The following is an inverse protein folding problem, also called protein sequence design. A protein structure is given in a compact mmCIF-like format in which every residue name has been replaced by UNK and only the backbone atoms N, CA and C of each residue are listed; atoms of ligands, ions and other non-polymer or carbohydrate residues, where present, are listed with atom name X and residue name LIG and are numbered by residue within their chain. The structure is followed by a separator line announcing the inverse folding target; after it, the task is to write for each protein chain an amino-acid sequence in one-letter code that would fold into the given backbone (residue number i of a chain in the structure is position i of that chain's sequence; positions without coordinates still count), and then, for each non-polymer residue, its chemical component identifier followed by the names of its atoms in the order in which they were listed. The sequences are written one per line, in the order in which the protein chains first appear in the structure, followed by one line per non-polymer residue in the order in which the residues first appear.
data_IF_038463565069
#
_entry.id   IF_038463565069
#
_cell.length_a   1.000
_cell.length_b   1.000
_cell.length_c   1.000
_cell.angle_alpha   90.00
_cell.angle_beta   90.00
_cell.angle_gamma   90.00
#
_symmetry.space_group_name_H-M   'P 1'
#
loop_
_entity.id
_entity.type
_entity.pdbx_description
1 polymer ?
#
# COMPACT_ATOMS: atom_id res chain seq x y z
N UNK A 1 -29.66 -30.52 4.73
CA UNK A 1 -28.44 -30.36 3.95
C UNK A 1 -27.37 -30.06 5.12
N UNK A 2 -26.44 -30.35 5.28
CA UNK A 2 -25.76 -30.01 6.58
C UNK A 2 -24.97 -28.46 6.03
N UNK A 3 -24.70 -27.22 6.74
CA UNK A 3 -23.58 -25.97 6.25
C UNK A 3 -22.54 -26.12 6.12
N UNK A 4 -22.17 -27.53 5.78
CA UNK A 4 -21.15 -27.64 5.50
C UNK A 4 -21.08 -28.10 3.95
N UNK A 5 -21.66 -28.66 3.81
CA UNK A 5 -21.93 -29.66 2.16
C UNK A 5 -22.81 -28.37 1.96
N UNK A 6 -23.73 -27.55 1.81
CA UNK A 6 -23.90 -26.12 1.15
C UNK A 6 -22.79 -25.00 0.82
N UNK A 7 -22.07 -25.43 1.79
CA UNK A 7 -20.75 -24.34 1.54
C UNK A 7 -20.56 -24.93 0.58
N UNK A 8 -19.53 -25.93 0.53
CA UNK A 8 -18.88 -27.08 -0.43
C UNK A 8 -19.26 -26.61 -2.10
N UNK A 9 -20.65 -26.82 -1.65
CA UNK A 9 -21.51 -26.54 -3.15
C UNK A 9 -21.47 -25.40 -3.82
N UNK A 10 -21.85 -24.69 -3.10
CA UNK A 10 -21.23 -22.70 -3.55
C UNK A 10 -19.64 -22.69 -3.77
N UNK A 11 -19.28 -23.24 -2.49
CA UNK A 11 -17.94 -22.77 -3.68
C UNK A 11 -17.13 -23.46 -4.80
N UNK A 12 -17.68 -24.87 -5.15
CA UNK A 12 -17.37 -25.26 -6.27
C UNK A 12 -18.68 -25.07 -7.63
N UNK A 13 -19.16 -24.14 -7.18
CA UNK A 13 -20.38 -23.83 -8.06
C UNK A 13 -19.64 -22.36 -8.66
N UNK A 14 -18.68 -21.76 -7.58
CA UNK A 14 -18.02 -20.39 -7.71
C UNK A 14 -16.66 -20.47 -8.33
N UNK A 15 -15.83 -21.80 -8.09
CA UNK A 15 -14.23 -21.74 -8.27
C UNK A 15 -14.19 -23.30 -9.72
N UNK A 16 -14.96 -22.65 -10.36
CA UNK A 16 -14.81 -23.72 -11.98
C UNK A 16 -13.10 -23.84 -12.51
N UNK A 17 -12.22 -24.54 -13.24
CA UNK A 17 -11.08 -24.19 -13.59
C UNK A 17 -11.39 -23.46 -14.99
N UNK A 18 -12.25 -23.70 -15.65
CA UNK A 18 -12.61 -23.57 -16.96
C UNK A 18 -13.25 -21.69 -16.84
N UNK A 19 -14.38 -21.07 -15.46
CA UNK A 19 -15.05 -20.06 -15.72
C UNK A 19 -13.60 -19.25 -15.21
N UNK A 20 -12.97 -19.62 -14.29
CA UNK A 20 -11.82 -18.84 -14.15
C UNK A 20 -10.37 -18.43 -15.10
N UNK A 21 -10.28 -19.28 -16.18
CA UNK A 21 -9.83 -19.24 -17.26
C UNK A 21 -10.24 -17.78 -18.22
N UNK A 22 -12.09 -18.52 -18.41
CA UNK A 22 -12.73 -17.49 -19.28
C UNK A 22 -12.65 -15.85 -18.67
N UNK A 23 -12.91 -15.84 -16.92
CA UNK A 23 -13.16 -14.94 -16.77
C UNK A 23 -11.93 -14.11 -16.47
N UNK A 24 -10.33 -14.62 -16.42
CA UNK A 24 -8.74 -14.23 -16.33
C UNK A 24 -9.00 -13.39 -18.11
N UNK A 25 -9.02 -14.30 -19.01
CA UNK A 25 -8.93 -13.76 -19.98
C UNK A 25 -9.71 -12.71 -20.68
N UNK A 26 -11.38 -12.62 -20.12
CA UNK A 26 -11.66 -10.96 -20.48
C UNK A 26 -10.94 -9.77 -20.07
N UNK A 27 -10.91 -10.16 -18.50
CA UNK A 27 -10.30 -9.29 -17.78
C UNK A 27 -8.52 -8.84 -17.88
N UNK A 28 -7.49 -9.35 -18.49
CA UNK A 28 -6.48 -9.48 -18.32
C UNK A 28 -5.93 -7.90 -19.03
N UNK A 29 -6.16 -7.64 -20.16
CA UNK A 29 -5.75 -6.29 -20.56
C UNK A 29 -6.37 -5.05 -19.72
N UNK A 30 -7.58 -4.95 -19.33
CA UNK A 30 -7.87 -4.51 -18.28
C UNK A 30 -6.89 -4.51 -16.96
N UNK A 31 -6.85 -5.05 -16.32
CA UNK A 31 -5.85 -6.11 -14.83
C UNK A 31 -4.59 -5.39 -15.54
N UNK A 32 -4.15 -5.44 -16.45
CA UNK A 32 -2.31 -4.69 -16.86
C UNK A 32 -2.36 -3.95 -17.24
N UNK A 33 -3.42 -3.04 -17.82
CA UNK A 33 -2.96 -1.74 -17.43
C UNK A 33 -3.43 -0.71 -16.78
N UNK A 34 -4.25 -1.58 -15.52
CA UNK A 34 -4.24 -0.66 -14.42
C UNK A 34 -3.20 -1.26 -13.22
N UNK A 35 -2.70 -2.44 -13.65
CA UNK A 35 -1.31 -2.40 -12.53
C UNK A 35 -0.06 -1.75 -12.86
N UNK A 36 -0.14 -1.74 -13.99
CA UNK A 36 1.02 -1.13 -14.96
C UNK A 36 1.01 0.39 -14.47
N UNK A 37 -0.42 0.82 -14.43
CA UNK A 37 -0.66 2.54 -14.01
C UNK A 37 0.05 2.53 -12.09
N UNK A 38 -0.55 1.48 -11.88
CA UNK A 38 -0.56 1.93 -10.51
C UNK A 38 1.11 1.26 -9.89
N UNK A 39 1.98 0.18 -10.94
CA UNK A 39 3.24 0.40 -10.33
C UNK A 39 4.14 1.79 -10.90
N UNK A 40 3.43 2.12 -12.00
CA UNK A 40 4.51 3.77 -12.34
C UNK A 40 4.39 4.32 -10.96
N UNK A 41 3.22 4.85 -10.49
CA UNK A 41 2.77 5.59 -9.40
C UNK A 41 3.91 4.77 -8.05
N UNK A 42 3.32 3.74 -7.54
CA UNK A 42 4.59 3.03 -6.31
C UNK A 42 6.06 3.22 -6.75
N UNK A 43 6.54 3.07 -8.07
CA UNK A 43 8.01 2.93 -8.14
C UNK A 43 8.58 4.81 -8.17
N UNK A 44 7.60 5.98 -8.42
CA UNK A 44 7.72 7.09 -8.39
C UNK A 44 7.93 7.35 -7.04
N UNK A 45 6.96 6.82 -6.20
CA UNK A 45 6.82 7.13 -4.40
C UNK A 45 8.04 6.55 -3.94
N UNK A 46 8.51 5.17 -4.10
CA UNK A 46 9.96 4.68 -3.74
C UNK A 46 11.33 5.33 -4.11
N UNK A 47 10.85 5.74 -5.12
CA UNK A 47 12.25 6.61 -5.38
C UNK A 47 12.29 7.90 -4.79
N UNK A 48 11.26 9.04 -4.79
CA UNK A 48 10.90 10.16 -3.58
C UNK A 48 11.56 9.47 -2.32
N UNK A 49 10.74 8.55 -1.93
CA UNK A 49 11.51 8.22 -0.57
C UNK A 49 12.66 7.61 -0.34
N UNK A 50 13.30 6.69 -1.41
CA UNK A 50 14.81 6.75 -0.65
C UNK A 50 15.66 8.44 -1.16
N UNK A 51 15.30 9.31 -2.28
CA UNK A 51 15.61 10.19 -2.04
C UNK A 51 15.99 10.69 -0.74
N UNK A 52 14.92 11.05 0.00
CA UNK A 52 14.40 11.40 1.72
C UNK A 52 15.81 10.62 2.37
N UNK A 53 15.52 9.37 2.21
CA UNK A 53 16.40 8.18 3.18
C UNK A 53 17.93 8.70 2.98
N UNK A 54 18.60 8.84 1.59
CA UNK A 54 19.88 9.40 1.25
C UNK A 54 20.18 10.26 2.10
N UNK A 55 19.17 11.28 2.07
CA UNK A 55 20.05 12.57 2.67
C UNK A 55 19.57 12.83 3.82
N UNK A 56 19.14 11.50 4.74
CA UNK A 56 18.96 11.50 6.09
C UNK A 56 20.19 10.60 6.50
N UNK A 57 20.57 9.89 5.99
CA UNK A 57 21.87 8.86 6.07
C UNK A 57 21.92 7.89 6.74
N UNK A 58 20.34 7.12 6.38
CA UNK A 58 19.98 5.92 6.79
C UNK A 58 20.69 4.96 6.40
N UNK A 59 21.09 4.16 7.41
CA UNK A 59 21.91 3.13 6.52
C UNK A 59 20.80 1.89 6.02
N UNK A 60 21.32 1.42 4.82
CA UNK A 60 20.70 0.12 3.80
C UNK A 60 20.14 -0.53 4.73
N UNK A 61 20.75 -1.34 5.90
CA UNK A 61 19.68 -1.89 6.19
C UNK A 61 18.59 -2.16 6.65
N UNK A 62 17.88 -0.33 7.39
CA UNK A 62 17.04 -0.07 7.50
C UNK A 62 16.04 0.42 6.27
N UNK A 63 16.33 0.74 5.41
CA UNK A 63 15.59 1.25 4.40
C UNK A 63 14.40 0.73 3.77
N UNK A 64 14.69 -0.19 4.04
CA UNK A 64 13.38 -1.84 3.70
C UNK A 64 12.06 -1.20 4.76
N UNK A 65 12.41 -0.67 6.16
CA UNK A 65 10.99 -0.72 6.65
C UNK A 65 10.93 1.23 6.27
N UNK A 66 11.27 1.81 6.14
CA UNK A 66 11.18 3.37 5.98
C UNK A 66 10.47 2.79 4.59
N UNK A 67 10.99 2.20 3.70
CA UNK A 67 9.73 2.32 2.28
C UNK A 67 8.47 0.87 2.60
N UNK A 68 8.65 0.55 3.48
CA UNK A 68 6.88 -0.26 4.45
C UNK A 68 6.29 0.71 4.91
N UNK A 69 7.09 1.30 5.49
CA UNK A 69 6.04 2.79 6.30
C UNK A 69 5.13 3.65 4.90
N UNK A 70 6.37 3.94 3.73
CA UNK A 70 6.14 4.93 2.62
C UNK A 70 4.57 4.08 1.85
N UNK A 71 4.72 2.98 1.53
CA UNK A 71 3.78 1.86 0.82
C UNK A 71 2.37 2.02 1.62
N UNK A 72 2.75 1.73 3.05
CA UNK A 72 1.66 1.82 3.79
C UNK A 72 0.29 3.54 3.94
N UNK A 73 1.37 4.26 3.85
CA UNK A 73 1.01 6.25 3.58
C UNK A 73 0.84 6.14 2.05
N UNK A 74 1.62 5.34 1.08
CA UNK A 74 0.36 5.21 -0.33
C UNK A 74 -0.43 4.54 -0.38
N UNK A 75 -1.05 3.63 -0.01
CA UNK A 75 -2.35 2.86 0.33
C UNK A 75 -3.46 3.30 0.77
N UNK A 76 -3.14 4.31 1.82
CA UNK A 76 -4.06 5.21 2.56
C UNK A 76 -4.41 6.09 1.65
N UNK A 77 -3.08 7.28 0.84
CA UNK A 77 -3.43 8.42 0.70
C UNK A 77 -4.03 7.77 -1.12
N UNK A 78 -3.60 6.93 -1.78
CA UNK A 78 -4.24 6.41 -3.23
C UNK A 78 -5.00 5.89 -3.06
N UNK A 79 -5.55 4.43 -2.26
CA UNK A 79 -6.31 3.68 -2.16
C UNK A 79 -7.71 3.90 -1.70
N UNK A 80 -7.80 5.37 -1.02
CA UNK A 80 -9.33 5.20 -0.16
C UNK A 80 -9.33 7.16 -0.37
N UNK A 81 -11.04 7.45 -0.36
CA UNK A 81 -11.43 8.85 -0.70
C UNK A 81 -10.81 9.40 0.71
N UNK A 82 -10.23 9.65 1.62
CA UNK A 82 -10.19 10.15 2.79
C UNK A 82 -10.11 11.54 2.61
N UNK A 83 -10.82 12.76 3.31
CA UNK A 83 -10.44 13.97 3.68
C UNK A 83 -9.18 14.25 4.53
N UNK A 84 -8.35 14.84 3.88
CA UNK A 84 -7.11 15.42 4.04
C UNK A 84 -6.88 15.58 5.78
N UNK A 85 -7.84 15.96 6.73
CA UNK A 85 -7.49 15.58 8.30
C UNK A 85 -7.78 14.47 8.42
N UNK A 86 -8.43 13.79 7.98
CA UNK A 86 -8.54 12.08 8.27
C UNK A 86 -6.98 11.31 7.87
N UNK A 87 -6.92 11.85 7.12
CA UNK A 87 -5.88 11.47 6.33
C UNK A 87 -4.46 11.68 7.78
N UNK A 88 -4.07 12.79 7.82
CA UNK A 88 -3.06 13.61 8.90
C UNK A 88 -3.34 12.46 9.82
N UNK A 89 -4.23 11.99 10.46
CA UNK A 89 -4.57 11.39 12.05
C UNK A 89 -3.90 10.30 11.65
N UNK A 90 -4.33 9.63 10.88
CA UNK A 90 -3.90 7.93 9.99
C UNK A 90 -2.56 7.59 9.65
N UNK A 91 -1.94 8.80 9.43
CA UNK A 91 -0.50 9.14 8.92
C UNK A 91 0.37 9.14 10.42
N UNK A 92 -0.75 9.85 11.15
CA UNK A 92 0.15 10.27 12.32
C UNK A 92 -0.07 8.55 13.18
N UNK A 93 -1.12 8.32 12.98
CA UNK A 93 -1.20 6.72 13.87
C UNK A 93 0.25 5.38 12.90
N UNK A 94 0.45 5.86 11.61
CA UNK A 94 1.17 5.09 11.14
C UNK A 94 2.83 5.30 11.61
N UNK A 95 2.76 6.43 11.60
CA UNK A 95 4.55 6.96 12.10
C UNK A 95 4.91 6.69 13.87
N UNK A 96 3.83 6.74 14.15
CA UNK A 96 3.90 6.41 15.92
C UNK A 96 4.06 4.91 16.07
N UNK A 97 3.23 3.77 15.30
CA UNK A 97 3.46 2.18 15.00
C UNK A 97 4.78 2.04 14.79
N UNK A 98 5.48 2.69 13.61
CA UNK A 98 7.10 2.75 12.94
C UNK A 98 7.73 3.04 13.69
N UNK A 99 8.07 4.40 14.48
CA UNK A 99 8.69 4.71 15.74
C UNK A 99 8.82 4.01 16.69
N UNK A 100 7.86 3.33 17.24
CA UNK A 100 7.31 2.02 18.11
C UNK A 100 9.00 0.90 17.91
N UNK A 101 8.86 0.25 16.70
CA UNK A 101 9.74 0.06 15.58
C UNK A 101 11.25 0.12 16.06
N UNK A 102 11.48 1.42 16.26
CA UNK A 102 12.93 1.78 16.48
C UNK A 102 13.04 2.95 15.20
N UNK A 103 12.37 3.32 14.47
CA UNK A 103 12.64 4.36 12.88
C UNK A 103 12.25 5.75 13.85
N UNK A 104 13.29 6.35 13.25
CA UNK A 104 13.70 7.87 13.63
C UNK A 104 12.17 8.64 13.19
N UNK A 105 11.55 9.15 14.36
CA UNK A 105 10.41 10.30 13.79
C UNK A 105 10.63 10.98 12.67
N UNK A 106 11.55 11.42 12.65
CA UNK A 106 12.21 12.70 12.10
C UNK A 106 11.88 12.36 10.78
N UNK A 107 12.53 11.15 10.34
CA UNK A 107 12.55 10.48 9.21
C UNK A 107 11.47 10.04 8.24
N UNK A 108 10.25 9.89 9.58
CA UNK A 108 8.89 9.22 9.42
C UNK A 108 8.19 10.28 9.07
N UNK A 109 8.42 11.91 9.75
CA UNK A 109 7.84 13.01 9.47
C UNK A 109 8.47 13.57 8.14
N UNK A 110 9.34 13.81 7.77
CA UNK A 110 9.98 13.70 6.62
C UNK A 110 9.43 13.27 5.27
N UNK A 111 9.22 11.72 5.41
CA UNK A 111 8.53 11.00 4.29
C UNK A 111 7.55 11.18 4.02
N UNK A 112 6.64 12.00 5.15
CA UNK A 112 4.69 12.10 5.38
C UNK A 112 4.59 13.74 4.79
N UNK A 113 6.01 14.35 4.90
CA UNK A 113 5.52 15.43 4.08
C UNK A 113 5.98 15.64 3.31
N UNK A 114 7.29 15.52 2.45
CA UNK A 114 8.43 15.42 1.21
C UNK A 114 7.31 14.41 0.07
N UNK A 115 7.19 13.91 0.32
CA UNK A 115 6.48 12.52 -0.36
C UNK A 115 5.34 12.24 -0.76
N UNK A 116 4.04 13.05 0.20
CA UNK A 116 2.61 13.25 0.54
C UNK A 116 2.13 14.21 0.40
N UNK A 117 2.81 15.17 1.02
CA UNK A 117 2.27 16.45 1.28
C UNK A 117 1.18 16.47 2.73
N UNK A 118 1.39 15.38 2.90
CA UNK A 118 0.90 15.15 4.45
C UNK A 118 1.04 16.08 5.84
N UNK A 119 -0.12 16.94 6.31
CA UNK A 119 0.72 18.14 7.10
C UNK A 119 0.88 16.69 8.52
N UNK A 120 1.49 17.38 9.52
CA UNK A 120 0.85 16.57 11.20
C UNK A 120 -0.10 16.74 11.44
N UNK A 121 -1.21 16.56 11.99
CA UNK A 121 -2.69 16.64 12.36
C UNK A 121 -2.66 17.81 13.52
#
# INVERSE_FOLDING_TARGET
MSDVARRLSRWQAKYSPEMAAQTTARIYADMSARYLASMVDLCAMELETKQVLDSSGIDTLYIVFYLDFARQLFKLSHGRTISDPTLAKEAQVLLEKWQRRGLDPNVLAAIRFEVFSVPAP
#
